data_IF_245141142092
#
_entry.id   IF_245141142092
#
_cell.length_a   1.000
_cell.length_b   1.000
_cell.length_c   1.000
_cell.angle_alpha   90.00
_cell.angle_beta   90.00
_cell.angle_gamma   90.00
#
_symmetry.space_group_name_H-M   'P 1'
#
loop_
_entity.id
_entity.type
_entity.pdbx_description
1 polymer ?
#
# COMPACT_ATOMS: atom_id res chain seq x y z
N UNK A 1 -5.18 -15.66 5.79
CA UNK A 1 -5.29 -14.40 6.26
C UNK A 1 -6.91 -13.76 5.85
N UNK A 2 -7.39 -13.50 6.53
CA UNK A 2 -9.09 -12.78 6.79
C UNK A 2 -9.15 -11.51 6.78
N UNK A 3 -10.13 -11.23 5.69
CA UNK A 3 -10.68 -9.64 5.54
C UNK A 3 -11.56 -9.41 6.34
N UNK A 4 -11.43 -8.21 7.54
CA UNK A 4 -11.88 -7.73 8.43
C UNK A 4 -12.96 -6.92 8.14
N UNK A 5 -12.55 -6.39 7.49
CA UNK A 5 -13.76 -5.36 6.82
C UNK A 5 -13.20 -4.77 5.24
N UNK A 6 -14.51 -4.39 4.74
CA UNK A 6 -13.90 -4.02 3.25
C UNK A 6 -14.30 -2.14 3.26
N UNK A 7 -13.42 -1.60 2.51
CA UNK A 7 -13.80 0.15 2.90
C UNK A 7 -13.81 1.08 1.67
N UNK A 8 -13.85 1.63 1.26
CA UNK A 8 -14.75 2.38 0.12
C UNK A 8 -14.59 4.05 0.57
N UNK A 9 -14.49 4.25 -0.05
CA UNK A 9 -14.45 5.99 -0.24
C UNK A 9 -14.36 6.63 -1.67
N UNK A 10 -15.21 7.78 -1.57
CA UNK A 10 -15.26 8.82 -2.83
C UNK A 10 -14.13 10.03 -1.98
N UNK A 11 -13.44 11.01 -3.13
CA UNK A 11 -13.01 12.29 -2.59
C UNK A 11 -13.65 12.86 -1.45
N UNK A 12 -13.10 13.69 -1.01
CA UNK A 12 -13.38 14.94 -0.22
C UNK A 12 -12.66 16.17 0.03
N UNK A 13 -13.00 17.03 -0.13
CA UNK A 13 -12.67 18.91 0.21
C UNK A 13 -12.02 18.96 1.76
N UNK A 14 -11.05 18.83 2.07
CA UNK A 14 -10.78 18.97 3.49
C UNK A 14 -9.89 20.10 4.05
N UNK A 15 -9.80 21.17 4.68
CA UNK A 15 -8.99 22.60 4.97
C UNK A 15 -8.11 21.86 5.64
N UNK A 16 -7.07 21.86 5.36
CA UNK A 16 -5.61 22.05 6.14
C UNK A 16 -4.29 22.68 5.90
N UNK A 17 -3.92 23.01 6.93
CA UNK A 17 -3.25 24.64 6.79
C UNK A 17 -3.23 25.51 6.07
N UNK A 18 -4.54 25.77 6.01
CA UNK A 18 -5.61 27.23 5.57
C UNK A 18 -5.62 26.94 3.78
N UNK A 19 -5.48 25.33 3.51
CA UNK A 19 -5.41 25.15 2.01
C UNK A 19 -6.96 24.38 2.01
N UNK A 20 -7.06 24.40 0.59
CA UNK A 20 -8.22 23.21 0.43
C UNK A 20 -7.57 22.14 -0.39
N UNK A 21 -7.75 20.75 0.34
CA UNK A 21 -7.02 19.34 -0.20
C UNK A 21 -7.86 18.49 -0.47
N UNK A 22 -8.26 18.18 -2.28
CA UNK A 22 -8.85 17.18 -2.57
C UNK A 22 -8.19 15.61 -1.68
N UNK A 23 -9.03 14.81 -1.18
CA UNK A 23 -8.16 13.38 -0.42
C UNK A 23 -9.16 12.67 -0.59
N UNK A 24 -9.09 11.09 -0.96
CA UNK A 24 -9.69 9.82 -0.42
C UNK A 24 -9.29 9.26 0.55
N UNK A 25 -8.32 9.66 1.25
CA UNK A 25 -7.78 9.16 2.82
C UNK A 25 -8.67 8.78 4.24
N UNK A 26 -10.04 9.21 3.53
CA UNK A 26 -11.46 9.22 4.56
C UNK A 26 -12.46 7.95 3.81
N UNK A 27 -12.32 6.78 4.23
CA UNK A 27 -12.91 5.83 3.82
C UNK A 27 -13.84 4.72 4.96
N UNK A 28 -14.69 4.68 4.44
CA UNK A 28 -15.82 3.66 5.38
C UNK A 28 -16.06 2.06 5.49
N UNK A 29 -16.34 1.37 6.25
CA UNK A 29 -16.82 0.09 5.77
C UNK A 29 -17.59 -0.06 5.25
N UNK A 30 -18.07 -1.20 4.15
CA UNK A 30 -18.89 -1.47 3.45
C UNK A 30 -19.50 -2.82 3.50
N UNK A 31 -20.66 -3.26 3.80
CA UNK A 31 -21.44 -4.62 4.06
C UNK A 31 -22.01 -5.13 2.57
N UNK A 32 -21.34 -6.38 2.27
CA UNK A 32 -22.09 -7.47 1.42
C UNK A 32 -20.50 -7.04 0.23
N UNK A 33 -20.96 -8.29 -0.84
CA UNK A 33 -19.68 -8.23 -1.57
C UNK A 33 -19.98 -6.65 -2.35
N UNK A 34 -18.56 -6.56 -2.98
CA UNK A 34 -18.07 -5.21 -3.23
C UNK A 34 -17.23 -5.87 -4.78
N UNK A 35 -17.68 -5.19 -6.05
CA UNK A 35 -17.39 -5.73 -7.26
C UNK A 35 -15.67 -4.89 -6.93
N UNK A 36 -14.23 -6.13 -7.54
CA UNK A 36 -13.35 -5.49 -7.40
C UNK A 36 -12.90 -5.53 -9.29
N UNK A 37 -12.61 -4.16 -9.62
CA UNK A 37 -12.10 -3.64 -11.28
C UNK A 37 -10.67 -3.69 -10.85
N UNK A 38 -9.78 -3.29 -12.41
CA UNK A 38 -8.78 -3.02 -12.77
C UNK A 38 -8.62 -2.54 -11.67
N UNK A 39 -8.62 -0.83 -11.41
CA UNK A 39 -7.92 -0.15 -11.03
C UNK A 39 -8.58 0.55 -9.55
N UNK A 40 -9.57 -0.32 -9.05
CA UNK A 40 -10.21 -0.23 -7.75
C UNK A 40 -11.30 -0.87 -7.10
N UNK A 41 -11.74 -1.01 -6.41
CA UNK A 41 -13.14 -1.19 -5.99
C UNK A 41 -14.22 -0.51 -6.00
N UNK A 42 -15.66 -1.34 -6.59
CA UNK A 42 -16.56 -0.25 -6.61
C UNK A 42 -17.30 0.08 -5.97
N UNK A 43 -17.49 1.74 -5.79
CA UNK A 43 -18.00 2.63 -5.03
C UNK A 43 -16.46 3.39 -4.18
N UNK A 44 -15.04 3.02 -4.52
CA UNK A 44 -14.03 3.54 -3.80
C UNK A 44 -13.69 4.90 -5.41
N UNK A 45 -13.03 5.76 -4.97
CA UNK A 45 -12.33 6.67 -5.98
C UNK A 45 -11.39 6.94 -5.26
N UNK A 46 -9.80 7.55 -6.07
CA UNK A 46 -8.70 8.09 -5.89
C UNK A 46 -8.73 9.68 -6.54
N UNK A 47 -8.65 10.52 -5.45
CA UNK A 47 -8.38 12.20 -5.38
C UNK A 47 -7.25 12.34 -6.92
N UNK A 48 -6.08 11.65 -6.55
CA UNK A 48 -5.06 11.97 -7.69
C UNK A 48 -4.69 10.16 -7.73
N UNK A 49 -4.96 9.81 -9.16
CA UNK A 49 -4.65 8.45 -9.93
C UNK A 49 -2.99 8.59 -10.15
N UNK A 50 -2.61 9.54 -10.38
CA UNK A 50 -1.09 9.93 -10.62
C UNK A 50 -0.28 9.18 -9.28
N UNK A 51 -0.73 9.60 -8.37
CA UNK A 51 -0.08 9.14 -7.14
C UNK A 51 -0.10 8.01 -6.40
N UNK A 52 -1.49 7.98 -6.06
CA UNK A 52 -2.08 6.76 -5.17
C UNK A 52 -2.97 5.89 -5.42
N UNK A 53 -2.67 6.04 -6.92
CA UNK A 53 -3.49 5.13 -7.98
C UNK A 53 -2.80 4.78 -9.24
N UNK A 54 -3.38 3.80 -9.86
CA UNK A 54 -3.49 3.04 -11.25
C UNK A 54 -3.02 1.62 -11.06
N UNK A 55 -2.66 1.00 -11.75
CA UNK A 55 -2.87 -0.42 -11.85
C UNK A 55 -2.57 -1.04 -10.67
N UNK A 56 -0.92 -0.64 -10.70
CA UNK A 56 -0.27 -1.06 -9.27
C UNK A 56 -1.00 -0.70 -8.05
N UNK A 57 -1.66 0.03 -7.62
CA UNK A 57 -2.48 0.53 -6.21
C UNK A 57 -3.46 0.44 -6.58
N UNK A 58 -4.24 -0.41 -7.08
CA UNK A 58 -5.70 -1.05 -7.40
C UNK A 58 -6.42 -0.86 -5.79
N UNK A 59 -5.69 -1.31 -4.64
CA UNK A 59 -6.34 -2.08 -3.39
C UNK A 59 -4.98 -1.50 -2.49
N UNK A 60 -5.37 -1.28 -1.56
CA UNK A 60 -4.90 -0.92 -0.64
C UNK A 60 -4.82 -1.78 0.96
N UNK A 61 -3.88 -2.85 0.96
CA UNK A 61 -4.53 -3.46 2.28
C UNK A 61 -3.11 -3.27 3.41
N UNK A 62 -4.08 -3.40 5.00
CA UNK A 62 -3.25 -3.06 5.75
C UNK A 62 -3.57 -4.01 6.57
N UNK A 63 -2.66 -4.42 7.46
CA UNK A 63 -2.62 -5.61 9.36
C UNK A 63 -3.76 -5.18 10.39
N UNK A 64 -4.38 -5.84 10.26
CA UNK A 64 -5.23 -5.53 11.33
C UNK A 64 -4.28 -5.63 12.81
N UNK A 65 -3.05 -6.43 13.05
CA UNK A 65 -2.37 -6.12 13.93
C UNK A 65 -1.34 -4.91 13.96
N UNK A 66 -1.05 -4.28 13.12
CA UNK A 66 -0.74 -3.14 12.88
C UNK A 66 -1.59 -2.17 13.23
N UNK A 67 -2.61 -1.93 12.79
CA UNK A 67 -3.74 -1.10 13.28
C UNK A 67 -3.78 -1.43 14.87
N UNK A 68 -3.68 -2.53 15.45
CA UNK A 68 -3.78 -2.85 16.93
C UNK A 68 -2.67 -1.53 17.68
N UNK A 69 -1.22 -2.14 16.59
CA UNK A 69 -0.42 -1.48 17.56
C UNK A 69 -0.17 -0.15 17.34
N UNK A 70 -0.76 0.54 16.16
CA UNK A 70 -1.16 2.05 16.09
C UNK A 70 -2.33 2.52 16.96
N UNK A 71 -3.32 1.53 17.56
CA UNK A 71 -3.99 2.02 18.58
C UNK A 71 -3.32 2.27 19.66
N UNK A 72 -2.52 1.29 20.34
CA UNK A 72 -1.52 1.44 21.56
C UNK A 72 -0.96 2.43 21.21
N UNK A 73 -0.10 2.60 20.46
CA UNK A 73 1.08 3.91 19.84
C UNK A 73 0.66 4.85 20.23
N UNK A 74 -1.03 5.32 19.36
CA UNK A 74 -1.42 6.65 19.73
C UNK A 74 -2.57 6.72 20.98
N UNK A 75 -2.75 5.74 21.79
CA UNK A 75 -3.49 6.04 23.18
C UNK A 75 -4.97 6.39 22.48
N UNK A 76 -5.66 5.35 21.60
CA UNK A 76 -7.07 5.82 21.16
C UNK A 76 -7.45 4.36 20.34
N UNK A 77 -8.59 3.89 20.03
CA UNK A 77 -8.72 2.96 19.52
C UNK A 77 -8.49 3.44 17.81
N UNK A 78 -8.35 2.54 16.79
CA UNK A 78 -8.76 2.77 15.37
C UNK A 78 -9.38 2.03 14.86
N UNK A 79 -10.41 2.77 13.97
CA UNK A 79 -11.25 1.44 12.92
C UNK A 79 -10.45 1.18 11.78
N UNK A 80 -10.97 0.35 10.86
CA UNK A 80 -10.84 -0.10 9.54
C UNK A 80 -10.75 1.18 8.88
N UNK A 81 -9.92 1.41 7.97
CA UNK A 81 -9.37 1.82 7.16
C UNK A 81 -9.19 3.40 7.48
N UNK A 82 -8.61 3.46 8.89
CA UNK A 82 -8.09 4.63 9.66
C UNK A 82 -6.62 5.12 8.28
N UNK A 83 -5.90 4.33 8.27
CA UNK A 83 -4.65 4.18 7.04
C UNK A 83 -5.36 4.72 5.54
N UNK A 84 -6.19 4.56 5.63
CA UNK A 84 -7.17 4.69 4.33
C UNK A 84 -7.10 3.42 3.19
N UNK A 85 -7.34 2.45 3.67
CA UNK A 85 -7.05 0.61 3.08
C UNK A 85 -8.49 0.58 2.84
N UNK A 86 -7.97 -0.07 1.91
CA UNK A 86 -9.58 -0.60 1.52
C UNK A 86 -9.63 -2.13 1.73
N UNK A 87 -8.80 -2.84 2.18
CA UNK A 87 -8.89 -4.01 2.97
C UNK A 87 -8.44 -4.02 4.22
N UNK A 88 -9.00 -4.46 5.51
CA UNK A 88 -8.05 -4.70 7.14
C UNK A 88 -8.09 -6.22 6.76
N UNK A 89 -6.96 -6.31 6.95
CA UNK A 89 -6.26 -8.13 7.56
C UNK A 89 -6.08 -8.31 8.32
N UNK A 90 -6.63 -9.84 9.12
CA UNK A 90 -5.49 -10.00 10.06
C UNK A 90 -5.49 -11.56 9.33
N UNK A 91 -3.64 -11.66 9.98
CA UNK A 91 -2.84 -12.44 9.53
C UNK A 91 -1.98 -11.81 8.50
N UNK A 92 -1.97 -10.89 8.39
CA UNK A 92 -0.88 -10.32 7.18
C UNK A 92 0.38 -9.59 7.24
N UNK A 93 0.23 -9.44 8.74
CA UNK A 93 1.93 -9.22 9.56
C UNK A 93 2.54 -10.83 10.03
N UNK A 94 1.67 -12.15 9.58
CA UNK A 94 2.61 -12.48 9.55
C UNK A 94 3.34 -13.21 9.19
N UNK A 95 3.37 -13.29 7.94
CA UNK A 95 4.61 -13.67 7.07
C UNK A 95 4.83 -12.71 6.14
N UNK A 96 6.25 -12.89 5.52
CA UNK A 96 6.69 -11.78 4.82
C UNK A 96 5.61 -12.12 3.35
N UNK A 97 5.00 -11.03 2.95
CA UNK A 97 4.69 -11.18 1.25
C UNK A 97 5.78 -10.34 0.24
N UNK A 98 5.77 -10.72 -0.82
CA UNK A 98 6.59 -10.72 -1.87
C UNK A 98 6.02 -9.66 -2.65
N UNK A 99 6.70 -9.05 -4.00
CA UNK A 99 6.31 -8.91 -5.05
C UNK A 99 6.05 -9.79 -5.52
N UNK A 100 4.79 -9.85 -6.74
CA UNK A 100 4.68 -10.57 -7.68
C UNK A 100 3.70 -11.57 -6.89
N UNK A 101 3.59 -11.52 -6.02
CA UNK A 101 2.70 -12.74 -4.94
C UNK A 101 1.38 -12.95 -4.99
N UNK A 102 0.46 -14.23 -5.66
CA UNK A 102 -0.54 -13.41 -6.34
C UNK A 102 -1.40 -14.36 -4.91
N UNK A 103 -2.45 -13.67 -4.88
CA UNK A 103 -3.62 -13.92 -3.93
C UNK A 103 -5.53 -14.30 -4.90
N UNK A 104 -5.72 -15.26 -3.97
CA UNK A 104 -7.33 -15.14 -4.27
C UNK A 104 -7.57 -14.31 -2.92
N UNK A 105 -8.94 -13.46 -3.43
CA UNK A 105 -10.28 -12.94 -2.51
C UNK A 105 -11.04 -13.13 -2.98
N UNK A 106 -12.38 -13.62 -2.46
CA UNK A 106 -13.36 -14.05 -2.77
C UNK A 106 -13.31 -14.62 -4.24
N UNK A 107 -14.32 -13.74 -5.58
CA UNK A 107 -13.70 -14.54 -6.83
C UNK A 107 -12.77 -13.25 -7.72
N UNK A 108 -12.10 -12.67 -6.89
CA UNK A 108 -10.95 -11.82 -7.57
C UNK A 108 -9.68 -12.43 -7.38
N UNK A 109 -8.20 -12.36 -8.35
CA UNK A 109 -7.56 -12.40 -8.35
C UNK A 109 -6.44 -11.44 -8.13
N UNK A 110 -5.34 -11.19 -7.13
CA UNK A 110 -4.92 -9.97 -6.61
C UNK A 110 -3.33 -10.45 -6.42
N UNK A 111 -2.13 -9.64 -7.02
CA UNK A 111 -1.03 -9.32 -7.00
C UNK A 111 -0.39 -8.06 -6.31
N UNK A 112 0.29 -8.71 -5.49
CA UNK A 112 1.38 -7.63 -4.34
C UNK A 112 1.85 -6.81 -5.22
N UNK A 113 2.02 -6.11 -4.86
CA UNK A 113 2.69 -4.56 -5.89
C UNK A 113 4.17 -3.93 -5.03
N UNK A 114 3.63 -3.50 -4.14
CA UNK A 114 4.77 -2.21 -3.33
C UNK A 114 3.57 -1.41 -1.90
N UNK A 115 4.73 -1.37 -1.46
CA UNK A 115 4.16 -0.87 0.09
C UNK A 115 3.88 1.02 -0.35
N UNK A 116 2.98 1.30 1.12
CA UNK A 116 2.26 2.40 0.81
C UNK A 116 3.20 3.42 1.19
N UNK A 117 4.10 4.29 0.45
CA UNK A 117 4.65 5.10 0.96
C UNK A 117 4.29 6.74 2.12
N UNK A 118 5.04 6.53 2.98
CA UNK A 118 4.10 7.89 3.94
C UNK A 118 3.79 9.10 3.13
N UNK A 119 2.66 9.69 3.51
CA UNK A 119 2.48 11.16 2.58
C UNK A 119 1.93 12.17 3.44
N UNK A 120 1.95 12.74 3.28
CA UNK A 120 0.83 14.55 3.88
C UNK A 120 -0.67 13.97 4.24
N UNK A 121 -1.54 13.17 3.41
CA UNK A 121 -2.90 12.70 3.87
C UNK A 121 -3.50 11.62 4.65
N UNK A 122 -1.90 11.46 5.10
CA UNK A 122 -2.05 10.76 6.92
C UNK A 122 -1.87 12.09 7.54
N UNK A 123 -1.19 13.11 8.00
CA UNK A 123 -1.20 13.89 8.63
C UNK A 123 -2.75 14.56 8.48
N UNK A 124 -3.42 14.72 7.42
CA UNK A 124 -4.55 15.54 7.28
C UNK A 124 -5.60 14.09 8.22
N UNK A 125 -5.67 12.99 8.04
CA UNK A 125 -6.54 12.00 8.96
C UNK A 125 -6.27 11.68 10.09
N UNK A 126 -5.25 11.60 10.46
CA UNK A 126 -4.72 11.61 12.42
C UNK A 126 -4.42 13.40 12.64
N UNK A 127 -5.13 14.14 12.11
CA UNK A 127 -4.34 15.86 12.70
C UNK A 127 -3.42 16.35 12.80
N UNK A 128 -2.33 15.28 12.49
CA UNK A 128 -0.80 15.77 13.05
C UNK A 128 -0.04 15.68 11.75
N UNK A 129 0.97 16.80 11.32
CA UNK A 129 1.57 16.71 10.43
C UNK A 129 2.94 15.58 10.55
N UNK A 130 2.92 15.00 11.81
CA UNK A 130 4.16 14.43 12.09
C UNK A 130 3.74 13.28 11.77
N UNK A 131 2.57 12.85 12.21
CA UNK A 131 1.92 11.31 11.27
C UNK A 131 2.93 10.80 10.39
N UNK A 132 3.28 11.60 9.78
CA UNK A 132 4.02 10.97 7.88
C UNK A 132 5.53 10.36 8.82
N UNK A 133 6.26 11.15 9.23
CA UNK A 133 7.61 10.90 10.02
C UNK A 133 7.02 9.41 10.83
N UNK A 134 6.29 9.60 11.81
CA UNK A 134 5.88 8.62 12.54
C UNK A 134 5.50 7.45 11.99
N UNK A 135 4.84 7.19 10.69
CA UNK A 135 4.71 6.11 9.92
C UNK A 135 5.84 5.58 9.14
N UNK A 136 6.56 6.57 8.76
CA UNK A 136 7.85 6.12 7.69
C UNK A 136 8.88 5.48 8.78
N UNK A 137 9.20 6.03 10.09
CA UNK A 137 9.56 5.20 11.11
C UNK A 137 9.38 4.18 11.93
N UNK A 138 7.99 4.03 11.93
CA UNK A 138 7.57 2.61 12.20
C UNK A 138 7.04 1.45 11.39
N UNK A 139 7.60 1.39 10.15
CA UNK A 139 8.32 0.51 9.48
C UNK A 139 6.78 -0.48 9.04
N UNK A 140 5.55 0.00 9.53
CA UNK A 140 4.31 -0.59 9.10
C UNK A 140 3.37 -0.27 8.31
N UNK A 141 3.39 -0.73 6.93
CA UNK A 141 3.21 0.53 5.72
C UNK A 141 1.97 -0.52 4.99
N UNK A 142 1.65 -1.63 5.06
CA UNK A 142 0.57 -2.24 4.33
C UNK A 142 0.94 -2.68 3.16
N UNK A 143 0.57 -2.63 2.29
CA UNK A 143 0.84 -3.68 0.93
C UNK A 143 -0.52 -2.94 -0.32
N UNK A 144 0.08 -2.55 -1.03
CA UNK A 144 -1.04 -2.99 -2.26
C UNK A 144 -0.88 -3.67 -2.98
N UNK A 145 -1.84 -3.99 -3.91
CA UNK A 145 -2.51 -5.15 -5.05
C UNK A 145 -2.75 -4.36 -6.29
N UNK A 146 -2.31 -4.51 -7.25
CA UNK A 146 -2.89 -5.46 -8.71
C UNK A 146 -3.73 -6.16 -9.02
N UNK A 147 -5.36 -5.77 -9.75
CA UNK A 147 -6.14 -6.93 -10.18
C UNK A 147 -5.56 -7.51 -10.99
N UNK A 148 -5.86 -8.67 -11.04
CA UNK A 148 -5.03 -10.00 -12.06
C UNK A 148 -6.38 -10.40 -12.77
N UNK A 149 -7.45 -10.64 -12.17
CA UNK A 149 -8.77 -10.60 -12.18
C UNK A 149 -9.43 -10.12 -11.23
N UNK A 150 -10.46 -9.43 -12.17
CA UNK A 150 -11.60 -8.75 -11.84
C UNK A 150 -12.99 -10.06 -10.97
N UNK A 151 -13.36 -9.49 -10.10
CA UNK A 151 -14.30 -10.70 -9.72
C UNK A 151 -14.91 -9.95 -8.46
N UNK A 152 -15.22 -10.18 -6.82
CA UNK A 152 -16.16 -9.70 -6.25
C UNK A 152 -15.76 -10.23 -5.09
N UNK A 153 -15.54 -9.28 -3.89
CA UNK A 153 -14.75 -9.82 -2.73
C UNK A 153 -15.76 -9.05 -1.47
N UNK A 154 -15.30 -9.72 -0.26
CA UNK A 154 -16.31 -8.95 0.87
C UNK A 154 -15.72 -9.65 2.18
N UNK A 155 -16.14 -8.29 3.27
CA UNK A 155 -15.80 -9.19 4.67
C UNK A 155 -15.84 -10.70 4.70
N UNK A 156 -15.59 -11.00 5.67
CA UNK A 156 -15.03 -12.52 6.19
C UNK A 156 -14.67 -13.41 4.89
N UNK A 157 -14.67 -13.33 3.77
CA UNK A 157 -13.27 -13.72 2.63
C UNK A 157 -12.34 -13.84 3.61
N UNK A 158 -11.18 -15.18 3.15
CA UNK A 158 -10.05 -15.47 3.27
C UNK A 158 -9.11 -15.28 2.11
N UNK A 159 -8.15 -14.18 2.31
CA UNK A 159 -7.13 -13.45 1.14
C UNK A 159 -6.05 -14.63 1.64
N UNK A 160 -6.13 -15.52 0.21
CA UNK A 160 -5.55 -16.81 0.28
C UNK A 160 -4.05 -16.32 -0.74
N UNK A 161 -2.95 -16.76 -0.07
CA UNK A 161 -1.57 -16.58 -1.08
C UNK A 161 -2.10 -18.36 -1.69
N UNK A 162 -2.22 -17.92 -3.07
CA UNK A 162 -2.30 -18.76 -4.06
C UNK A 162 -0.51 -19.35 -5.19
N UNK A 163 -0.01 -18.48 -5.13
CA UNK A 163 1.57 -18.23 -5.58
C UNK A 163 2.25 -17.31 -5.14
N UNK A 164 3.13 -17.83 -4.74
CA UNK A 164 4.47 -16.95 -3.90
C UNK A 164 5.60 -16.67 -5.49
N UNK A 165 5.93 -15.86 -5.42
CA UNK A 165 7.19 -15.55 -6.25
C UNK A 165 8.20 -16.07 -6.20
N UNK A 166 9.21 -16.16 -6.87
CA UNK A 166 10.15 -17.13 -6.94
C UNK A 166 11.84 -16.27 -6.85
N UNK A 167 11.42 -14.88 -7.21
CA UNK A 167 12.63 -14.27 -6.70
C UNK A 167 12.47 -13.80 -5.30
N UNK A 168 11.22 -13.43 -4.34
CA UNK A 168 11.17 -13.47 -3.20
C UNK A 168 11.70 -12.27 -2.56
N UNK A 169 11.46 -11.33 -3.33
CA UNK A 169 11.98 -9.72 -2.75
C UNK A 169 10.83 -9.52 -1.91
N UNK A 170 10.99 -8.67 -0.89
CA UNK A 170 9.77 -8.42 0.06
C UNK A 170 8.98 -7.05 -0.06
N UNK A 171 8.09 -6.89 -0.32
CA UNK A 171 7.00 -5.49 -0.92
C UNK A 171 8.06 -4.45 -0.19
N UNK A 172 8.50 -4.96 1.31
CA UNK A 172 8.75 -3.80 2.02
C UNK A 172 10.39 -3.63 1.50
N UNK A 173 11.00 -4.14 1.26
CA UNK A 173 12.32 -3.27 0.37
C UNK A 173 12.26 -2.40 -0.38
N UNK A 174 11.35 -2.04 -1.34
CA UNK A 174 11.21 -1.06 -1.71
C UNK A 174 11.09 0.49 -1.29
N UNK A 175 10.29 0.14 -0.09
CA UNK A 175 10.38 1.41 0.82
C UNK A 175 11.45 1.52 1.66
N UNK A 176 12.24 0.21 2.16
CA UNK A 176 13.16 0.39 2.74
C UNK A 176 14.58 1.30 1.77
N UNK A 177 14.74 1.06 0.54
CA UNK A 177 15.53 1.11 0.27
C UNK A 177 15.21 2.78 -0.42
N UNK A 178 14.49 3.29 -0.75
CA UNK A 178 13.51 4.73 -1.06
C UNK A 178 13.59 5.32 0.59
N UNK A 179 13.48 4.93 1.25
CA UNK A 179 13.73 6.07 2.45
C UNK A 179 14.54 5.72 3.33
N UNK A 180 15.38 4.99 3.57
CA UNK A 180 16.76 4.99 4.96
C UNK A 180 17.62 4.15 3.90
N UNK A 181 17.89 3.34 3.28
CA UNK A 181 18.89 2.45 2.29
C UNK A 181 19.34 3.20 1.38
N UNK A 182 19.67 4.31 0.94
CA UNK A 182 19.34 4.90 -0.36
C UNK A 182 20.70 4.60 -0.78
N UNK A 183 21.86 4.16 -0.60
CA UNK A 183 23.33 3.73 -0.88
C UNK A 183 23.03 1.69 -1.07
N UNK A 184 22.00 1.52 -1.04
CA UNK A 184 22.08 -0.22 -0.83
C UNK A 184 22.11 -0.39 -2.48
N UNK A 185 23.41 -0.43 -3.62
CA UNK A 185 23.07 -0.80 -4.57
C UNK A 185 22.83 -2.33 -5.00
N UNK A 186 23.48 -3.07 -4.18
CA UNK A 186 23.19 -4.30 -4.54
C UNK A 186 21.26 -4.66 -4.26
N UNK A 187 20.30 -4.14 -3.42
CA UNK A 187 19.32 -4.06 -3.40
C UNK A 187 18.63 -3.17 -4.42
N UNK A 188 18.78 -1.88 -5.11
CA UNK A 188 18.54 -1.43 -6.05
C UNK A 188 18.74 -1.99 -7.67
N UNK A 189 19.42 -2.99 -7.61
CA UNK A 189 19.83 -4.26 -8.83
C UNK A 189 18.90 -4.98 -8.73
N UNK A 190 18.65 -5.63 -7.70
CA UNK A 190 17.91 -6.40 -7.45
C UNK A 190 16.11 -6.24 -7.33
N UNK A 191 16.11 -5.37 -6.96
CA UNK A 191 14.44 -4.42 -7.23
C UNK A 191 14.29 -4.29 -8.52
N UNK A 192 15.55 -3.61 -9.30
CA UNK A 192 14.94 -3.17 -10.62
C UNK A 192 15.02 -4.05 -11.79
N UNK A 193 15.50 -4.99 -11.46
CA UNK A 193 15.32 -6.66 -12.15
C UNK A 193 14.28 -7.47 -12.04
N UNK A 194 13.45 -7.21 -10.90
CA UNK A 194 12.38 -7.64 -10.72
C UNK A 194 11.32 -7.88 -12.28
N UNK A 195 10.82 -9.09 -12.99
CA UNK A 195 9.91 -8.46 -13.62
C UNK A 195 8.55 -8.23 -13.68
N UNK A 196 8.17 -8.23 -12.46
CA UNK A 196 6.69 -7.94 -11.99
C UNK A 196 6.52 -6.63 -11.36
N UNK A 197 8.09 -6.06 -11.06
CA UNK A 197 7.77 -4.67 -10.01
C UNK A 197 7.18 -3.53 -11.29
N UNK A 198 6.63 -2.26 -10.17
CA UNK A 198 6.54 -1.20 -10.75
C UNK A 198 7.28 -0.80 -12.08
N UNK A 199 6.41 -0.36 -12.98
CA UNK A 199 7.95 0.62 -14.47
C UNK A 199 8.40 1.72 -13.54
N UNK A 200 7.75 2.21 -12.61
CA UNK A 200 8.13 3.39 -12.03
C UNK A 200 9.07 3.36 -10.83
N UNK A 201 8.95 2.51 -10.33
CA UNK A 201 10.21 1.85 -9.47
C UNK A 201 10.95 1.49 -9.85
N UNK A 202 10.92 0.20 -11.07
CA UNK A 202 12.42 0.25 -11.80
C UNK A 202 13.08 1.35 -12.22
N UNK A 203 12.60 2.38 -13.11
CA UNK A 203 13.23 3.83 -13.68
C UNK A 203 13.72 4.09 -12.42
N UNK A 204 12.92 4.59 -11.29
CA UNK A 204 13.75 5.37 -10.13
C UNK A 204 15.24 4.56 -9.80
N UNK A 205 15.47 3.52 -9.81
CA UNK A 205 16.25 2.61 -8.87
C UNK A 205 17.20 2.53 -10.06
N UNK A 206 16.97 2.59 -11.38
CA UNK A 206 17.83 2.37 -12.48
C UNK A 206 18.91 3.94 -12.92
N UNK A 207 17.65 5.14 -12.29
CA UNK A 207 18.32 5.97 -12.23
C UNK A 207 19.30 6.59 -11.47
N UNK A 208 19.00 6.09 -10.16
CA UNK A 208 19.48 6.06 -9.28
C UNK A 208 21.06 5.47 -8.65
N UNK A 209 20.65 4.54 -9.60
CA UNK A 209 21.83 3.63 -9.95
C UNK A 209 23.02 3.82 -10.46
N UNK A 210 22.92 5.07 -12.09
CA UNK A 210 23.81 5.58 -12.95
C UNK A 210 23.79 7.16 -12.33
N UNK A 211 23.52 7.76 -11.39
CA UNK A 211 23.55 8.40 -10.72
C UNK A 211 24.69 8.59 -10.13
N UNK A 212 24.59 6.92 -9.08
CA UNK A 212 25.66 6.64 -8.47
C UNK A 212 27.27 6.49 -8.88
N UNK A 213 26.90 6.16 -9.89
CA UNK A 213 28.65 5.59 -10.35
C UNK A 213 29.21 6.88 -11.66
N UNK A 214 28.04 7.81 -11.64
CA UNK A 214 28.56 9.20 -12.05
C UNK A 214 29.08 9.95 -11.21
N UNK A 215 28.62 10.13 -10.01
CA UNK A 215 29.14 10.67 -8.32
C UNK A 215 30.26 9.82 -7.98
N UNK A 216 30.61 9.02 -8.06
CA UNK A 216 31.66 8.06 -7.20
C UNK A 216 32.97 8.75 -8.56
N UNK A 217 33.00 8.67 -9.99
CA UNK A 217 34.03 9.64 -10.48
C UNK A 217 34.99 10.67 -11.00
N UNK A 218 34.46 11.47 -9.42
CA UNK A 218 34.99 13.20 -9.45
C UNK A 218 35.92 13.28 -7.95
#
# INVERSE_FOLDING_TARGET
>A
MKIEAVSVGTPRVVRWRGKEVATSIFKAPVDGPVAVRRLNLDGDRQADPSVHGGEYKAIYAYAAEDAEWWSAALGRPLEPANFGENLSVRGLAEEPIHVGDVFCAGSAVLEATEPRLPCYKLGIRFGDPRMVETFATARRWGIYFRVVKEGELQEGDVLERIHRDSEAIPVYDIARVYVFDRGDAAAMQRLSAHPRLDPSWKEHFVDRLASRAAGTGS
#
